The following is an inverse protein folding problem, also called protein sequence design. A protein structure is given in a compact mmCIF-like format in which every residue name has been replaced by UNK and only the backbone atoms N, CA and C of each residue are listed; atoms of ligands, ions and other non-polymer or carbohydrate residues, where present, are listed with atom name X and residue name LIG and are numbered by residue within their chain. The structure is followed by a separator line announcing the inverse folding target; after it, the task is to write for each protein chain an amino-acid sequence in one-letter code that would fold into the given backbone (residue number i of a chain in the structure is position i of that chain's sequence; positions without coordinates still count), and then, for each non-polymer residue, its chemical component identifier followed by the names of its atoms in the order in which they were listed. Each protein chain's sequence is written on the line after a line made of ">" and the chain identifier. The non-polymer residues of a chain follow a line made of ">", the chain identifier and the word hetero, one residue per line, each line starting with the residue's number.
data_IF_664387155853
#
_entry.id   IF_664387155853
#
_cell.length_a   1.000
_cell.length_b   1.000
_cell.length_c   1.000
_cell.angle_alpha   90.00
_cell.angle_beta   90.00
_cell.angle_gamma   90.00
#
_symmetry.space_group_name_H-M   'P 1'
#
loop_
_entity.id
_entity.type
_entity.pdbx_description
1 polymer ?
#
# COMPACT_ATOMS: atom_id res chain seq x y z
N UNK A 1 -11.98 -5.82 27.46
CA UNK A 1 -11.80 -5.03 26.94
C UNK A 1 -9.97 -4.65 27.71
N UNK A 2 -9.13 -4.22 26.66
CA UNK A 2 -8.12 -3.87 27.26
C UNK A 2 -7.91 -2.19 26.84
N UNK A 3 -7.04 -1.82 27.78
CA UNK A 3 -6.91 -0.34 27.85
C UNK A 3 -5.47 0.10 27.35
N UNK A 4 -5.49 1.20 26.26
CA UNK A 4 -4.58 1.30 25.64
C UNK A 4 -4.00 2.96 25.89
N UNK A 5 -2.91 3.65 26.32
CA UNK A 5 -2.45 4.95 26.60
C UNK A 5 -1.64 5.36 25.42
N UNK A 6 -2.06 6.72 24.86
CA UNK A 6 -1.27 7.32 23.82
C UNK A 6 -1.34 8.76 24.33
N UNK A 7 0.21 9.07 24.12
CA UNK A 7 0.36 10.68 24.76
C UNK A 7 -0.10 10.90 23.24
N UNK A 8 -0.66 12.26 23.18
CA UNK A 8 -1.42 13.36 21.53
C UNK A 8 -0.60 14.56 22.12
N UNK A 9 0.22 15.69 21.29
CA UNK A 9 0.23 16.81 21.26
C UNK A 9 -0.40 17.51 21.47
N UNK A 10 -0.08 18.73 22.47
CA UNK A 10 -1.33 19.44 23.45
C UNK A 10 -2.09 20.24 22.63
N UNK A 11 -1.61 20.81 21.14
CA UNK A 11 -2.39 21.56 20.40
C UNK A 11 -3.48 20.66 19.47
N UNK A 12 -3.08 19.27 19.46
CA UNK A 12 -4.04 18.51 18.74
C UNK A 12 -5.04 18.29 20.23
N UNK A 13 -5.16 17.95 21.53
CA UNK A 13 -6.05 17.83 22.22
C UNK A 13 -7.18 18.93 22.33
N UNK A 14 -6.48 19.95 22.51
CA UNK A 14 -7.39 21.25 22.48
C UNK A 14 -8.01 21.93 21.71
N UNK A 15 -7.76 21.03 19.68
CA UNK A 15 -8.97 20.51 19.07
C UNK A 15 -9.66 19.66 18.90
N UNK A 16 -9.34 18.66 19.53
CA UNK A 16 -10.27 17.70 20.01
C UNK A 16 -11.53 18.07 21.19
N UNK A 17 -11.23 18.85 21.95
CA UNK A 17 -11.87 19.47 23.11
C UNK A 17 -12.74 20.65 22.64
N UNK A 18 -12.82 21.23 21.74
CA UNK A 18 -13.76 22.07 21.01
C UNK A 18 -14.83 21.24 20.42
N UNK A 19 -15.01 19.55 20.58
CA UNK A 19 -15.71 19.32 19.76
C UNK A 19 -16.32 18.13 20.80
N UNK A 20 -16.79 18.11 22.02
CA UNK A 20 -16.62 17.18 23.25
C UNK A 20 -17.72 16.58 22.76
N UNK A 21 -19.26 16.32 21.48
CA UNK A 21 -19.69 15.64 20.95
C UNK A 21 -19.13 14.46 20.42
N UNK A 22 -17.69 14.47 20.04
CA UNK A 22 -17.65 13.44 19.24
C UNK A 22 -16.84 12.55 20.35
N UNK A 23 -17.16 10.88 19.91
CA UNK A 23 -16.46 9.86 20.89
C UNK A 23 -15.22 9.54 20.44
N UNK A 24 -13.94 10.28 20.81
CA UNK A 24 -12.92 10.00 20.12
C UNK A 24 -12.06 9.10 20.44
N UNK A 25 -12.97 8.23 21.57
CA UNK A 25 -12.60 6.72 21.51
C UNK A 25 -12.66 5.81 20.80
N UNK A 26 -14.23 6.10 20.09
CA UNK A 26 -14.50 5.26 18.97
C UNK A 26 -13.87 5.75 17.38
N UNK A 27 -13.26 6.90 16.95
CA UNK A 27 -12.92 7.17 16.25
C UNK A 27 -11.44 6.71 16.31
N UNK A 28 -10.55 6.55 17.69
CA UNK A 28 -9.06 5.78 17.72
C UNK A 28 -9.10 4.79 17.17
N UNK A 29 -10.35 3.39 17.90
CA UNK A 29 -10.30 2.46 17.42
C UNK A 29 -10.72 2.02 16.11
N UNK A 30 -11.56 2.82 15.38
CA UNK A 30 -11.93 2.68 14.05
C UNK A 30 -10.75 2.88 13.00
N UNK A 31 -10.00 3.61 13.46
CA UNK A 31 -8.61 4.19 12.68
C UNK A 31 -7.57 3.32 12.67
N UNK A 32 -7.32 2.30 14.50
CA UNK A 32 -6.82 1.26 14.54
C UNK A 32 -7.12 0.11 13.65
N UNK A 33 -8.25 -0.05 13.89
CA UNK A 33 -8.95 -1.31 12.93
C UNK A 33 -8.63 -1.42 11.30
N UNK A 34 -8.83 -0.16 10.96
CA UNK A 34 -8.64 0.15 8.94
C UNK A 34 -7.18 0.28 8.92
N UNK A 35 -5.76 0.86 10.02
CA UNK A 35 -4.58 0.45 9.58
C UNK A 35 -4.19 -0.98 9.84
N UNK A 36 -4.42 -1.29 10.76
CA UNK A 36 -4.61 -3.06 10.88
C UNK A 36 -5.07 -3.86 9.24
N UNK A 37 -6.30 -3.68 9.41
CA UNK A 37 -6.22 -4.38 8.09
C UNK A 37 -6.05 -3.99 6.50
N UNK A 38 -5.86 -2.72 6.79
CA UNK A 38 -4.10 -2.16 5.85
C UNK A 38 -3.15 -3.03 5.59
N UNK A 39 -2.65 -3.24 6.61
CA UNK A 39 -1.36 -3.80 7.05
C UNK A 39 -1.59 -5.61 6.51
N UNK A 40 -2.62 -5.89 7.28
CA UNK A 40 -3.04 -7.51 6.48
C UNK A 40 -3.31 -7.92 4.94
N UNK A 41 -4.17 -7.11 4.45
CA UNK A 41 -3.93 -6.85 3.19
C UNK A 41 -2.22 -7.00 2.16
N UNK A 42 -1.97 -5.71 3.10
CA UNK A 42 -0.57 -5.46 2.29
C UNK A 42 0.54 -7.34 2.65
N UNK A 43 0.15 -7.69 3.60
CA UNK A 43 1.21 -8.80 3.78
C UNK A 43 0.37 -9.71 3.19
N UNK A 44 -0.70 -10.03 3.03
CA UNK A 44 -1.80 -10.64 2.11
C UNK A 44 -1.08 -11.00 0.81
N UNK A 45 -1.06 -9.70 0.21
CA UNK A 45 -0.56 -9.53 -1.00
C UNK A 45 0.96 -9.95 -1.52
N UNK A 46 2.06 -9.80 -0.25
CA UNK A 46 3.22 -9.97 -0.35
C UNK A 46 3.45 -11.25 -0.01
N UNK A 47 2.45 -11.85 0.81
CA UNK A 47 2.68 -13.12 1.06
C UNK A 47 1.87 -14.41 0.02
N UNK A 48 1.32 -13.98 -0.18
CA UNK A 48 0.76 -14.45 -1.71
C UNK A 48 2.14 -14.10 -3.14
N UNK A 49 2.17 -13.21 -2.75
CA UNK A 49 3.91 -12.70 -3.44
C UNK A 49 5.07 -14.22 -3.77
N UNK A 50 4.96 -14.78 -3.57
CA UNK A 50 6.41 -15.86 -4.03
C UNK A 50 7.52 -15.27 -4.57
N UNK A 51 7.57 -14.02 -5.19
CA UNK A 51 8.18 -13.05 -5.92
C UNK A 51 9.89 -12.68 -4.99
N UNK A 52 10.64 -13.12 -5.23
CA UNK A 52 11.67 -13.27 -4.77
C UNK A 52 12.52 -11.90 -5.93
N UNK A 53 13.38 -11.14 -5.57
CA UNK A 53 13.66 -10.24 -6.35
C UNK A 53 14.74 -10.93 -7.51
N UNK A 54 15.13 -11.97 -7.82
CA UNK A 54 15.28 -13.22 -8.87
C UNK A 54 14.00 -12.87 -9.91
N UNK A 55 12.73 -13.60 -9.01
CA UNK A 55 11.70 -13.48 -9.89
C UNK A 55 11.07 -11.92 -10.61
N UNK A 56 11.59 -10.82 -9.98
CA UNK A 56 11.29 -9.38 -10.32
C UNK A 56 12.17 -9.11 -11.85
N UNK A 57 13.55 -9.75 -11.36
CA UNK A 57 14.42 -9.23 -12.71
C UNK A 57 13.94 -10.40 -14.07
N UNK A 58 13.90 -11.56 -13.76
CA UNK A 58 13.01 -12.31 -14.78
C UNK A 58 12.05 -11.84 -15.51
N UNK A 59 10.99 -11.25 -14.72
CA UNK A 59 10.19 -10.20 -15.48
C UNK A 59 10.21 -9.21 -15.81
N UNK A 60 10.73 -8.53 -15.48
CA UNK A 60 11.66 -7.63 -16.28
C UNK A 60 11.92 -7.81 -17.27
N UNK A 61 12.88 -8.75 -17.47
CA UNK A 61 13.59 -9.07 -18.90
C UNK A 61 12.66 -9.76 -19.73
N UNK A 62 11.82 -10.36 -19.40
CA UNK A 62 10.68 -11.27 -20.58
C UNK A 62 9.74 -9.39 -20.99
N UNK A 63 9.59 -8.84 -20.33
CA UNK A 63 8.99 -7.81 -20.65
C UNK A 63 9.38 -6.97 -21.79
N UNK A 64 11.03 -6.73 -21.26
CA UNK A 64 12.00 -5.80 -22.40
C UNK A 64 12.04 -6.64 -23.39
N UNK A 65 12.05 -8.00 -23.62
CA UNK A 65 13.08 -8.51 -24.81
C UNK A 65 11.14 -9.18 -25.42
N UNK A 66 9.97 -8.67 -24.75
CA UNK A 66 8.43 -8.85 -25.85
C UNK A 66 8.36 -7.14 -26.35
N UNK A 67 8.56 -6.53 -25.79
CA UNK A 67 8.65 -4.99 -26.02
C UNK A 67 9.36 -4.82 -27.27
N UNK A 68 10.94 -5.04 -27.05
CA UNK A 68 11.92 -5.15 -28.07
C UNK A 68 11.14 -5.86 -29.17
N UNK A 69 10.75 -7.56 -29.69
CA UNK A 69 10.53 -7.89 -30.82
C UNK A 69 9.12 -7.18 -31.29
N UNK A 70 8.53 -6.86 -30.39
CA UNK A 70 7.32 -5.70 -31.04
C UNK A 70 7.64 -4.99 -31.72
N UNK A 71 8.51 -4.06 -31.38
CA UNK A 71 9.32 -2.64 -32.06
C UNK A 71 10.09 -3.37 -33.19
N UNK A 72 10.84 -4.71 -32.58
CA UNK A 72 11.48 -4.86 -34.39
C UNK A 72 10.26 -5.73 -35.58
N UNK A 73 9.41 -5.65 -35.39
CA UNK A 73 8.17 -6.04 -36.49
C UNK A 73 7.52 -4.89 -36.58
N UNK A 74 7.61 -3.69 -35.66
CA UNK A 74 6.75 -2.66 -36.51
C UNK A 74 8.04 -1.52 -37.07
N UNK A 75 9.02 -1.72 -36.94
CA UNK A 75 9.83 -1.30 -38.00
C UNK A 75 10.21 -1.73 -39.27
N UNK A 76 10.04 -3.13 -39.23
CA UNK A 76 10.19 -4.36 -40.28
C UNK A 76 8.69 -3.48 -41.24
N UNK A 77 8.04 -3.60 -40.83
CA UNK A 77 6.20 -3.19 -41.88
C UNK A 77 6.69 -1.56 -41.96
N UNK A 78 7.55 -0.71 -41.75
CA UNK A 78 7.46 0.80 -42.04
C UNK A 78 8.97 0.23 -43.35
N UNK A 79 9.70 -0.09 -43.17
CA UNK A 79 10.40 -0.58 -44.37
C UNK A 79 10.06 -1.04 -45.79
N UNK A 80 8.94 -1.62 -45.64
CA UNK A 80 8.04 -2.47 -47.00
C UNK A 80 7.31 -1.55 -47.18
#
# INVERSE_FOLDING_TARGET
>A
MTEIKFTIPEVLYKKMKKYPEIKWDSIAQSALERYIERIEITEKVASKSKLTISDVEDISNEITKKSWEKHKDYLKKLEK
#
